data_IF_895660510100
#
_entry.id   IF_895660510100
#
_cell.length_a   1.000
_cell.length_b   1.000
_cell.length_c   1.000
_cell.angle_alpha   90.00
_cell.angle_beta   90.00
_cell.angle_gamma   90.00
#
_symmetry.space_group_name_H-M   'P 1'
#
loop_
_entity.id
_entity.type
_entity.pdbx_description
1 polymer ?
#
# COMPACT_ATOMS: atom_id res chain seq x y z
N UNK A 1 14.45 -34.45 3.30
CA UNK A 1 13.57 -35.41 3.80
C UNK A 1 12.42 -34.53 3.65
N UNK A 2 11.11 -35.42 2.70
CA UNK A 2 10.15 -34.61 2.45
C UNK A 2 9.41 -34.96 4.04
N UNK A 3 9.23 -36.15 4.31
CA UNK A 3 8.57 -35.93 6.10
C UNK A 3 8.59 -34.90 6.87
N UNK A 4 9.80 -34.35 7.06
CA UNK A 4 10.41 -33.70 7.86
C UNK A 4 9.98 -31.87 7.06
N UNK A 5 9.74 -31.62 6.06
CA UNK A 5 9.67 -30.73 5.05
C UNK A 5 7.83 -30.80 5.48
N UNK A 6 7.44 -31.63 5.30
CA UNK A 6 5.81 -31.65 5.72
C UNK A 6 5.27 -31.59 7.13
N UNK A 7 6.13 -32.13 8.24
CA UNK A 7 5.95 -32.04 9.60
C UNK A 7 6.33 -30.28 9.99
N UNK A 8 7.37 -29.96 9.50
CA UNK A 8 7.49 -28.36 9.41
C UNK A 8 6.26 -27.48 8.81
N UNK A 9 5.45 -27.77 7.52
CA UNK A 9 4.66 -27.64 7.15
C UNK A 9 3.62 -27.29 8.23
N UNK A 10 3.20 -28.44 8.96
CA UNK A 10 1.91 -28.40 10.01
C UNK A 10 2.10 -27.22 11.14
N UNK A 11 3.72 -27.69 11.70
CA UNK A 11 4.19 -26.94 12.88
C UNK A 11 4.11 -25.50 12.48
N UNK A 12 3.77 -24.51 11.06
CA UNK A 12 3.57 -23.93 10.91
C UNK A 12 2.11 -23.19 11.16
N UNK A 13 1.13 -23.88 10.57
CA UNK A 13 -0.04 -23.84 10.57
C UNK A 13 -0.60 -23.86 11.94
N UNK A 14 -0.08 -24.93 13.08
CA UNK A 14 -0.46 -24.72 14.55
C UNK A 14 0.62 -23.55 15.48
N UNK A 15 1.60 -23.10 14.99
CA UNK A 15 3.14 -21.99 15.97
C UNK A 15 2.20 -21.26 16.01
N UNK A 16 2.68 -21.04 17.37
CA UNK A 16 1.95 -19.48 18.65
C UNK A 16 2.89 -18.50 18.02
N UNK A 17 2.39 -17.52 18.61
CA UNK A 17 3.57 -16.50 18.24
C UNK A 17 4.16 -16.21 19.74
N UNK A 18 5.58 -15.86 19.35
CA UNK A 18 6.39 -15.92 20.29
C UNK A 18 6.39 -14.55 21.48
N UNK A 19 5.62 -13.24 20.88
CA UNK A 19 5.81 -12.55 21.85
C UNK A 19 4.49 -12.05 22.23
N UNK A 20 3.52 -12.92 21.92
CA UNK A 20 1.69 -12.49 21.67
C UNK A 20 1.24 -13.57 21.95
N UNK A 21 0.41 -13.05 22.59
CA UNK A 21 -0.93 -14.29 22.98
C UNK A 21 -1.67 -15.03 21.07
N UNK A 22 -1.95 -16.24 20.86
CA UNK A 22 -2.36 -17.13 19.70
C UNK A 22 -1.71 -17.45 18.98
N UNK A 23 -1.94 -17.89 17.73
CA UNK A 23 -1.50 -18.70 17.24
C UNK A 23 -0.79 -17.49 15.76
N UNK A 24 0.37 -17.98 14.94
CA UNK A 24 0.25 -16.94 13.66
C UNK A 24 -1.12 -17.22 12.85
N UNK A 25 -0.87 -16.13 12.35
CA UNK A 25 -1.60 -16.28 10.79
C UNK A 25 -1.64 -16.80 9.50
N UNK A 26 -2.57 -17.91 8.85
CA UNK A 26 -2.44 -18.57 7.96
C UNK A 26 -1.50 -17.92 6.74
N UNK A 27 -2.07 -16.34 7.00
CA UNK A 27 -0.87 -15.60 5.83
C UNK A 27 0.61 -15.79 6.27
N UNK A 28 1.09 -15.43 7.82
CA UNK A 28 2.08 -15.37 8.25
C UNK A 28 2.95 -16.92 7.97
N UNK A 29 2.21 -17.89 8.13
CA UNK A 29 2.31 -18.87 8.02
C UNK A 29 2.69 -19.74 6.63
N UNK A 30 2.14 -19.01 5.68
CA UNK A 30 2.26 -19.35 4.03
C UNK A 30 3.85 -18.79 3.75
N UNK A 31 4.25 -17.09 4.43
CA UNK A 31 5.46 -16.15 4.17
C UNK A 31 6.09 -17.32 4.18
N UNK A 32 6.64 -17.65 6.11
CA UNK A 32 7.53 -18.88 6.23
C UNK A 32 7.78 -19.64 5.59
N UNK A 33 6.93 -20.79 5.34
CA UNK A 33 7.02 -21.95 4.01
C UNK A 33 7.72 -21.07 2.38
N UNK A 34 6.75 -20.02 2.29
CA UNK A 34 7.39 -19.91 1.27
C UNK A 34 8.82 -19.47 0.81
N UNK A 35 9.39 -18.79 2.08
CA UNK A 35 10.71 -18.36 2.73
C UNK A 35 11.56 -19.30 2.04
N UNK A 36 10.93 -20.87 3.14
CA UNK A 36 11.68 -22.00 3.18
C UNK A 36 11.53 -22.92 2.11
N UNK A 37 10.53 -23.10 1.09
CA UNK A 37 11.12 -23.56 0.17
C UNK A 37 11.53 -22.54 -1.29
N UNK A 38 11.95 -21.54 -1.03
CA UNK A 38 13.09 -21.10 -1.79
C UNK A 38 14.49 -21.27 -1.03
N UNK A 39 14.25 -21.64 0.08
CA UNK A 39 15.99 -22.07 0.61
C UNK A 39 16.09 -23.17 0.28
N UNK A 40 15.41 -24.48 0.24
CA UNK A 40 15.27 -25.70 -0.50
C UNK A 40 15.44 -25.61 -2.11
N UNK A 41 14.99 -24.64 -2.88
CA UNK A 41 15.66 -24.42 -4.12
C UNK A 41 16.81 -23.72 -4.23
N UNK A 42 16.88 -23.26 -3.46
CA UNK A 42 18.66 -22.89 -3.75
C UNK A 42 19.78 -23.87 -3.23
N UNK A 43 19.55 -24.72 -2.56
CA UNK A 43 20.40 -25.78 -1.95
C UNK A 43 20.48 -27.21 -3.03
N UNK A 44 19.07 -27.19 -3.76
CA UNK A 44 18.96 -28.05 -4.76
C UNK A 44 19.83 -27.90 -6.17
N UNK A 45 19.81 -26.30 -6.31
CA UNK A 45 20.23 -25.46 -7.32
C UNK A 45 21.86 -25.64 -7.26
N UNK A 46 22.21 -25.50 -5.70
CA UNK A 46 23.59 -25.64 -5.69
C UNK A 46 24.38 -27.36 -5.42
N UNK A 47 23.29 -28.08 -5.92
CA UNK A 47 23.99 -29.38 -5.61
C UNK A 47 24.24 -29.73 -4.55
N UNK A 48 23.58 -29.28 -3.04
CA UNK A 48 23.97 -29.91 -1.84
C UNK A 48 22.82 -30.51 -1.36
N UNK A 49 21.15 -30.74 -2.33
CA UNK A 49 20.59 -31.62 -2.02
C UNK A 49 20.36 -32.16 -3.69
N UNK A 50 19.85 -33.64 -3.83
CA UNK A 50 19.90 -34.17 -4.64
C UNK A 50 19.00 -34.15 -5.85
N UNK A 51 17.55 -34.07 -4.82
CA UNK A 51 15.92 -33.74 -5.05
C UNK A 51 15.48 -32.68 -5.44
N UNK A 52 14.90 -32.66 -6.12
CA UNK A 52 14.09 -30.88 -5.98
C UNK A 52 13.16 -31.32 -5.09
N UNK A 53 13.06 -31.10 -3.58
CA UNK A 53 11.60 -31.27 -3.03
C UNK A 53 10.52 -30.74 -3.23
N UNK A 54 10.62 -29.35 -3.58
CA UNK A 54 9.60 -28.79 -4.08
C UNK A 54 8.82 -28.90 -4.99
N UNK A 55 9.28 -30.13 -5.87
CA UNK A 55 7.85 -30.72 -6.86
C UNK A 55 6.92 -31.88 -6.00
N UNK A 56 7.41 -32.46 -4.94
CA UNK A 56 6.32 -32.70 -4.26
C UNK A 56 5.90 -32.27 -2.61
N UNK A 57 5.93 -30.48 -2.63
CA UNK A 57 5.33 -29.93 -1.08
C UNK A 57 4.10 -28.90 -1.59
N UNK A 58 3.11 -29.26 -1.13
CA UNK A 58 2.06 -28.77 -0.89
C UNK A 58 2.67 -27.16 -0.56
N UNK A 59 1.60 -26.01 -1.43
CA UNK A 59 1.30 -24.66 -0.23
C UNK A 59 0.53 -24.37 0.28
N UNK A 60 0.86 -23.53 1.29
CA UNK A 60 -0.39 -23.44 2.67
C UNK A 60 -0.78 -22.00 1.68
N UNK A 61 -2.05 -22.25 1.46
CA UNK A 61 -3.06 -21.29 0.63
C UNK A 61 -3.37 -20.31 1.57
N UNK A 62 -3.28 -19.26 0.95
CA UNK A 62 -3.09 -17.70 1.59
C UNK A 62 -4.93 -17.21 1.97
N UNK A 63 -5.27 -16.74 3.13
CA UNK A 63 -6.80 -15.74 3.70
C UNK A 63 -6.71 -14.43 2.89
N UNK A 64 -7.65 -14.50 2.15
CA UNK A 64 -7.87 -13.20 1.12
C UNK A 64 -8.43 -12.07 2.62
N UNK A 65 -7.19 -11.63 3.36
CA UNK A 65 -7.52 -10.37 4.50
C UNK A 65 -8.38 -9.09 3.60
N UNK A 66 -9.16 -9.32 3.48
CA UNK A 66 -10.08 -7.89 2.73
C UNK A 66 -9.12 -6.53 3.83
N UNK A 67 -8.17 -5.80 3.88
CA UNK A 67 -7.61 -4.86 4.53
C UNK A 67 -8.23 -3.59 4.23
N UNK A 68 -8.37 -2.93 5.14
CA UNK A 68 -9.57 -1.54 5.33
C UNK A 68 -9.16 -0.08 4.68
N UNK A 69 -9.59 0.17 3.67
CA UNK A 69 -9.82 1.86 3.32
C UNK A 69 -10.45 2.64 3.58
N UNK A 70 -10.65 4.18 3.73
CA UNK A 70 -10.97 5.04 4.26
C UNK A 70 -12.04 5.21 2.79
N UNK A 71 -13.51 5.82 3.54
CA UNK A 71 -14.24 6.39 2.53
C UNK A 71 -14.34 7.47 2.28
N UNK A 72 -14.86 8.67 1.26
CA UNK A 72 -14.61 9.53 0.90
C UNK A 72 -14.92 10.50 2.61
N UNK A 73 -16.35 10.47 2.68
CA UNK A 73 -16.83 11.07 4.46
C UNK A 73 -15.38 10.38 5.41
N UNK A 74 -15.11 9.49 5.64
CA UNK A 74 -14.34 9.19 6.34
C UNK A 74 -12.92 10.11 6.34
N UNK A 75 -12.39 10.28 5.26
CA UNK A 75 -11.24 10.65 5.01
C UNK A 75 -11.72 12.60 5.28
N UNK A 76 -12.31 12.71 4.78
CA UNK A 76 -12.87 14.02 5.09
C UNK A 76 -12.99 14.37 6.84
N UNK A 77 -13.90 13.28 7.17
CA UNK A 77 -13.72 13.79 9.01
C UNK A 77 -12.70 13.23 9.73
N UNK A 78 -11.66 12.50 8.94
CA UNK A 78 -10.52 12.50 9.01
C UNK A 78 -9.32 13.50 8.82
N UNK A 79 -9.67 14.50 8.27
CA UNK A 79 -8.90 16.06 7.61
C UNK A 79 -9.15 16.85 8.60
N UNK A 80 -10.63 16.99 8.87
CA UNK A 80 -11.18 17.74 9.89
C UNK A 80 -10.95 18.03 11.71
N UNK A 81 -10.32 16.78 11.74
CA UNK A 81 -10.61 16.20 12.86
C UNK A 81 -9.00 16.29 13.64
N UNK A 82 -8.66 16.68 14.57
CA UNK A 82 -7.72 17.90 14.89
C UNK A 82 -6.92 16.40 15.76
N UNK A 83 -5.04 16.55 15.27
CA UNK A 83 -4.33 15.18 15.89
C UNK A 83 -3.47 15.76 16.69
N UNK A 84 -3.02 15.03 17.82
CA UNK A 84 -1.84 15.92 18.95
C UNK A 84 -0.76 16.13 18.54
N UNK A 85 -1.01 15.41 17.16
CA UNK A 85 0.77 15.18 16.56
C UNK A 85 0.61 15.57 14.91
N UNK A 86 0.60 16.98 14.52
CA UNK A 86 0.21 17.70 13.40
C UNK A 86 0.58 17.11 12.04
N UNK A 87 1.74 16.94 11.94
CA UNK A 87 2.96 16.35 11.13
C UNK A 87 2.20 14.63 10.79
N UNK A 88 2.20 14.18 11.59
CA UNK A 88 1.46 12.63 11.40
C UNK A 88 -0.06 12.96 10.72
N UNK A 89 -0.97 13.79 10.95
CA UNK A 89 -2.01 14.55 9.55
C UNK A 89 -1.61 14.34 8.45
N UNK A 90 -0.73 15.65 8.51
CA UNK A 90 -0.32 16.20 7.28
C UNK A 90 0.06 14.70 6.81
N UNK A 91 1.48 13.77 6.99
CA UNK A 91 2.23 12.97 6.25
C UNK A 91 0.60 11.65 6.17
N UNK A 92 -0.38 11.78 6.61
CA UNK A 92 -1.30 10.58 6.20
C UNK A 92 -2.18 10.93 5.08
N UNK A 93 -2.54 12.34 5.06
CA UNK A 93 -3.33 12.71 4.22
C UNK A 93 -2.77 12.80 3.28
N UNK A 94 -1.60 13.38 3.09
CA UNK A 94 -0.53 13.18 1.69
C UNK A 94 -0.52 11.97 0.99
N UNK A 95 -0.56 11.10 1.80
CA UNK A 95 -0.04 9.65 1.72
C UNK A 95 -1.44 9.42 0.65
N UNK A 96 -2.49 9.76 1.65
CA UNK A 96 -4.01 9.49 1.07
C UNK A 96 -4.56 10.33 -0.48
N UNK A 97 -3.34 11.41 -0.84
CA UNK A 97 -3.17 11.87 -2.18
C UNK A 97 -2.50 11.81 -2.97
N UNK A 98 -1.78 11.14 -2.56
CA UNK A 98 -0.02 11.14 -3.81
C UNK A 98 0.40 9.37 -3.82
N UNK A 99 -0.38 8.56 -3.08
CA UNK A 99 -0.20 6.66 -2.67
C UNK A 99 1.19 6.47 -1.79
N UNK A 100 1.92 7.22 -1.81
CA UNK A 100 3.60 7.44 -1.18
C UNK A 100 3.52 6.66 0.19
N UNK A 101 4.61 5.59 -0.64
CA UNK A 101 4.41 4.37 1.21
C UNK A 101 5.30 5.28 2.19
N UNK A 102 5.25 5.19 3.49
CA UNK A 102 6.07 5.45 4.37
C UNK A 102 7.08 5.80 4.25
N UNK A 103 7.90 4.96 4.03
CA UNK A 103 9.19 4.91 3.63
C UNK A 103 9.69 5.86 2.57
N UNK A 104 8.73 6.32 2.04
CA UNK A 104 9.09 7.16 0.47
C UNK A 104 8.70 8.41 1.06
N UNK A 105 7.94 8.89 2.08
CA UNK A 105 7.62 10.17 2.92
C UNK A 105 8.22 10.52 3.71
N UNK A 106 9.27 9.26 4.71
CA UNK A 106 10.46 9.39 5.71
C UNK A 106 11.39 10.44 4.82
N UNK A 107 11.61 9.30 3.92
CA UNK A 107 12.80 10.03 2.76
C UNK A 107 12.58 11.40 1.83
N UNK A 108 11.21 11.56 1.80
CA UNK A 108 10.77 13.09 0.79
C UNK A 108 11.67 13.99 1.05
N UNK A 109 12.94 14.52 0.14
CA UNK A 109 13.09 16.09 -0.05
C UNK A 109 12.26 17.04 -0.59
N UNK A 110 12.29 18.09 0.05
CA UNK A 110 11.73 19.47 -0.62
C UNK A 110 12.03 19.42 -2.58
N UNK A 111 13.59 18.92 -2.34
CA UNK A 111 14.49 19.36 -3.75
C UNK A 111 13.58 17.75 -4.91
N UNK A 112 13.11 16.92 -4.26
CA UNK A 112 11.95 15.63 -5.00
C UNK A 112 10.88 16.34 -5.75
N UNK A 113 10.62 17.57 -5.40
CA UNK A 113 9.42 18.07 -6.04
C UNK A 113 9.80 19.01 -7.29
N UNK A 114 9.67 18.48 -8.26
CA UNK A 114 10.07 19.29 -9.81
C UNK A 114 8.43 20.10 -10.50
N UNK A 115 8.98 20.26 -11.42
CA UNK A 115 8.33 20.88 -12.66
C UNK A 115 7.57 19.41 -13.38
N UNK A 116 6.41 19.34 -13.07
CA UNK A 116 5.80 18.29 -13.89
C UNK A 116 5.83 18.79 -15.78
N UNK A 117 6.53 17.69 -16.93
CA UNK A 117 6.26 17.83 -18.16
C UNK A 117 4.73 18.26 -18.85
N UNK A 118 3.76 17.72 -18.08
CA UNK A 118 2.49 17.74 -18.66
C UNK A 118 1.61 19.10 -17.56
N UNK A 119 2.41 19.58 -17.23
CA UNK A 119 1.94 21.12 -16.08
C UNK A 119 1.79 20.60 -14.59
N UNK A 120 1.91 21.62 -13.53
CA UNK A 120 2.08 21.50 -12.24
C UNK A 120 3.57 20.61 -11.92
N UNK A 121 3.18 20.40 -10.33
CA UNK A 121 4.15 19.63 -9.97
C UNK A 121 4.16 18.05 -9.65
N UNK A 122 5.52 17.54 -9.38
CA UNK A 122 5.45 16.47 -9.64
C UNK A 122 6.96 15.72 -7.95
N UNK A 123 6.65 14.87 -7.57
CA UNK A 123 7.34 13.94 -6.72
C UNK A 123 8.44 13.32 -7.76
N UNK A 124 9.74 13.37 -8.20
CA UNK A 124 10.72 12.36 -8.84
C UNK A 124 11.75 11.48 -7.66
N UNK A 125 11.09 10.46 -7.45
CA UNK A 125 12.12 9.88 -6.41
C UNK A 125 12.11 8.12 -7.32
N UNK A 126 13.48 8.01 -6.59
CA UNK A 126 13.85 6.38 -6.44
C UNK A 126 13.01 5.72 -5.43
N UNK A 127 12.19 4.42 -5.86
CA UNK A 127 11.50 4.17 -4.40
C UNK A 127 12.48 3.32 -3.93
N UNK A 128 12.08 3.51 -2.46
CA UNK A 128 13.16 2.76 -1.28
C UNK A 128 12.64 1.31 -1.37
N UNK A 129 11.69 0.82 -2.14
CA UNK A 129 10.84 -0.63 -1.75
C UNK A 129 12.06 -1.63 -2.95
N UNK A 130 11.75 -0.85 -4.61
CA UNK A 130 12.06 -1.51 -5.58
C UNK A 130 13.18 -0.66 -6.62
N UNK A 131 13.61 0.20 -6.19
CA UNK A 131 15.01 1.24 -6.88
C UNK A 131 14.58 1.25 -8.11
N UNK A 132 13.31 1.51 -8.11
CA UNK A 132 12.70 2.32 -9.37
C UNK A 132 12.39 3.79 -9.24
N UNK A 133 12.49 4.66 -10.34
CA UNK A 133 12.42 6.21 -10.65
C UNK A 133 11.20 6.34 -10.80
N UNK A 134 10.29 6.64 -10.12
CA UNK A 134 8.69 6.92 -10.15
C UNK A 134 8.52 8.30 -10.14
N UNK A 135 7.33 8.99 -11.11
CA UNK A 135 6.57 10.41 -11.18
C UNK A 135 5.62 10.30 -10.97
N UNK A 136 5.64 11.15 -9.49
CA UNK A 136 4.43 10.78 -9.49
C UNK A 136 3.59 12.36 -9.67
N UNK A 137 2.87 12.91 -10.04
CA UNK A 137 1.82 14.39 -9.86
C UNK A 137 1.36 14.28 -8.85
N UNK A 138 1.38 15.83 -8.36
CA UNK A 138 0.68 16.32 -7.05
C UNK A 138 -0.11 17.26 -7.29
N UNK A 139 -1.67 17.36 -6.99
CA UNK A 139 -2.54 18.24 -6.92
C UNK A 139 -1.83 19.68 -5.92
N UNK A 140 -2.95 21.02 -6.40
CA UNK A 140 -1.89 21.99 -5.79
C UNK A 140 -2.77 22.33 -4.35
N UNK A 141 -3.59 20.98 -3.88
CA UNK A 141 -4.06 20.82 -2.66
C UNK A 141 -3.40 20.18 -2.14
N UNK A 142 -2.93 19.25 -2.11
CA UNK A 142 -1.67 18.34 -1.71
C UNK A 142 -0.42 19.24 -1.89
N UNK A 143 0.23 20.10 -2.75
CA UNK A 143 1.01 20.95 -2.22
C UNK A 143 1.08 22.15 -1.30
N UNK A 144 -0.35 22.41 -0.68
CA UNK A 144 -0.56 23.28 -0.28
C UNK A 144 -0.97 22.90 1.36
N UNK A 145 -1.39 21.45 1.43
CA UNK A 145 -1.48 20.86 2.97
C UNK A 145 0.52 20.22 3.32
N UNK A 146 1.16 19.86 2.71
CA UNK A 146 2.71 20.39 3.33
C UNK A 146 3.09 21.86 3.17
N UNK A 147 2.62 22.92 2.66
CA UNK A 147 3.11 24.25 2.54
C UNK A 147 4.25 24.56 1.84
N UNK A 148 4.17 23.84 0.51
CA UNK A 148 4.92 23.68 -0.70
C UNK A 148 5.60 24.96 -0.71
N UNK A 149 7.06 25.23 -0.97
CA UNK A 149 7.78 26.36 -1.49
C UNK A 149 9.00 25.91 -2.13
N UNK A 150 9.51 26.80 -3.39
CA UNK A 150 10.36 26.65 -3.90
C UNK A 150 11.68 26.40 -2.98
N UNK A 151 11.93 27.97 -2.43
CA UNK A 151 13.09 27.79 -1.51
C UNK A 151 13.65 26.97 -0.32
N UNK A 152 12.36 26.12 0.20
CA UNK A 152 12.66 25.02 1.17
C UNK A 152 13.52 23.67 0.68
N UNK A 153 14.97 23.40 1.69
CA UNK A 153 15.60 22.35 1.36
C UNK A 153 15.22 21.38 2.39
N UNK A 154 15.54 20.10 1.90
CA UNK A 154 15.57 19.17 3.15
C UNK A 154 14.29 18.51 3.07
N UNK A 155 14.20 17.35 4.53
CA UNK A 155 13.13 16.48 4.46
C UNK A 155 12.00 17.39 4.47
N UNK A 156 10.99 16.85 3.74
CA UNK A 156 9.96 17.23 4.13
C UNK A 156 8.78 17.11 5.09
N UNK A 157 9.10 16.19 5.47
CA UNK A 157 8.76 15.29 7.22
C UNK A 157 9.84 15.10 8.10
N UNK A 158 10.31 16.41 8.04
CA UNK A 158 11.47 16.13 9.02
C UNK A 158 11.26 16.01 10.55
N UNK A 159 10.70 16.01 10.87
CA UNK A 159 10.40 15.84 12.23
C UNK A 159 9.23 14.57 12.50
N UNK A 160 8.78 13.31 11.38
CA UNK A 160 8.01 12.64 11.43
C UNK A 160 8.88 11.59 11.93
N UNK A 161 8.05 10.86 12.93
CA UNK A 161 8.79 9.95 13.83
C UNK A 161 8.17 8.33 13.05
N UNK A 162 8.66 7.26 12.23
CA UNK A 162 7.97 5.69 12.41
C UNK A 162 6.81 5.21 13.28
N UNK A 163 7.71 5.49 14.34
CA UNK A 163 6.99 4.91 15.63
C UNK A 163 5.43 5.93 15.44
N UNK A 164 5.33 7.05 15.74
CA UNK A 164 4.11 8.00 15.41
C UNK A 164 3.41 7.25 14.56
N UNK A 165 3.58 6.54 13.39
CA UNK A 165 2.08 5.46 12.85
C UNK A 165 1.36 4.48 13.40
N UNK A 166 1.72 4.38 14.62
CA UNK A 166 1.91 3.39 15.53
C UNK A 166 0.49 3.81 16.41
N UNK A 167 0.45 4.44 17.56
CA UNK A 167 -0.11 4.78 19.22
C UNK A 167 -1.11 6.76 18.52
N UNK A 168 0.16 7.51 18.12
CA UNK A 168 -0.68 8.64 17.88
C UNK A 168 -1.31 8.91 16.75
N UNK A 169 -1.30 8.04 15.56
CA UNK A 169 -1.68 7.67 14.69
C UNK A 169 -3.20 7.15 14.81
N UNK A 170 -3.50 6.14 15.72
CA UNK A 170 -4.47 5.31 16.15
C UNK A 170 -5.03 6.37 16.72
N UNK A 171 -4.82 6.86 18.20
CA UNK A 171 -5.44 8.10 18.64
C UNK A 171 -6.42 9.02 17.96
N UNK A 172 -5.57 9.76 17.07
CA UNK A 172 -6.30 10.38 16.02
C UNK A 172 -7.43 9.82 15.39
N UNK A 173 -7.26 8.67 14.48
CA UNK A 173 -8.45 7.72 13.92
C UNK A 173 -9.56 7.54 14.83
N UNK A 174 -9.43 7.22 15.97
CA UNK A 174 -10.47 6.88 16.80
C UNK A 174 -10.94 8.26 17.15
N UNK A 175 -10.54 9.35 17.56
CA UNK A 175 -11.24 10.69 17.47
C UNK A 175 -11.85 11.03 16.85
N UNK A 176 -11.18 10.49 15.69
CA UNK A 176 -12.53 11.02 14.24
C UNK A 176 -13.24 10.26 14.15
N UNK A 177 -14.19 9.17 15.43
CA UNK A 177 -15.13 8.35 15.26
C UNK A 177 -14.39 7.10 14.18
N UNK A 178 -13.53 6.71 13.72
CA UNK A 178 -13.56 5.81 12.75
C UNK A 178 -12.96 4.53 13.34
N UNK A 179 -13.98 3.09 13.41
CA UNK A 179 -13.60 2.06 13.74
C UNK A 179 -12.83 1.29 12.93
N UNK A 180 -12.20 1.43 11.62
CA UNK A 180 -11.68 0.51 11.15
C UNK A 180 -10.09 0.59 11.24
N UNK A 181 -9.25 -0.73 11.27
CA UNK A 181 -8.27 -0.45 11.57
C UNK A 181 -7.13 -0.35 10.50
N UNK A 182 -7.13 0.94 10.36
CA UNK A 182 -6.39 2.11 9.33
C UNK A 182 -4.55 1.59 10.28
N UNK A 183 -4.13 1.53 8.93
CA UNK A 183 -2.73 1.32 9.17
C UNK A 183 -2.06 2.58 8.45
N UNK A 184 -0.46 2.93 7.80
CA UNK A 184 -0.09 3.93 7.52
C UNK A 184 -0.26 3.49 6.01
N UNK A 185 -0.37 1.91 5.53
CA UNK A 185 -0.75 1.13 4.37
C UNK A 185 -1.96 1.33 4.50
N UNK A 186 -2.88 1.85 4.65
CA UNK A 186 -4.25 2.21 4.42
C UNK A 186 -4.76 3.02 3.96
N UNK A 187 -3.69 4.20 3.95
CA UNK A 187 -4.05 5.43 3.22
C UNK A 187 -3.43 5.13 1.64
N UNK A 188 -2.61 4.91 1.69
CA UNK A 188 -2.05 4.46 0.09
C UNK A 188 -3.16 3.48 -0.49
N UNK A 189 -3.94 2.70 0.35
CA UNK A 189 -5.02 1.68 -0.48
C UNK A 189 -5.93 2.83 -0.71
N UNK A 190 -6.50 3.66 0.30
CA UNK A 190 -7.54 4.51 -0.25
C UNK A 190 -7.54 5.33 -1.30
N UNK A 191 -6.46 5.95 -1.65
CA UNK A 191 -5.69 6.47 -2.55
C UNK A 191 -6.58 5.13 -4.17
N UNK A 192 -5.96 4.42 -3.73
CA UNK A 192 -6.56 3.26 -5.28
C UNK A 192 -7.57 3.27 -5.35
N UNK A 193 -8.46 2.81 -4.06
CA UNK A 193 -10.31 2.55 -3.93
C UNK A 193 -10.58 3.99 -4.14
N UNK A 194 -10.37 5.40 -3.73
CA UNK A 194 -11.34 6.08 -4.35
C UNK A 194 -10.75 6.87 -5.65
N UNK A 195 -9.78 6.87 -5.98
CA UNK A 195 -9.28 7.03 -7.50
C UNK A 195 -10.53 5.95 -8.45
N UNK A 196 -10.49 4.19 -8.06
CA UNK A 196 -10.75 3.83 -8.82
C UNK A 196 -12.07 4.52 -8.58
N UNK A 197 -13.00 4.41 -7.89
CA UNK A 197 -14.72 5.00 -7.26
C UNK A 197 -14.89 5.85 -8.72
N UNK A 198 -13.82 6.72 -8.46
CA UNK A 198 -14.22 7.99 -9.26
C UNK A 198 -13.40 7.81 -10.97
N UNK A 199 -13.52 6.60 -11.26
CA UNK A 199 -13.39 5.93 -12.43
C UNK A 199 -12.21 6.06 -13.42
N UNK A 200 -10.78 6.41 -12.36
CA UNK A 200 -9.40 6.02 -13.55
C UNK A 200 -9.54 5.04 -13.92
N UNK A 201 -8.70 4.93 -14.84
CA UNK A 201 -8.26 3.82 -15.60
C UNK A 201 -6.88 2.69 -14.50
N UNK A 202 -7.45 1.57 -14.60
CA UNK A 202 -6.77 0.76 -13.47
C UNK A 202 -4.93 0.56 -13.91
N UNK A 203 -4.89 1.05 -15.11
CA UNK A 203 -3.37 1.44 -15.80
C UNK A 203 -2.70 3.03 -15.33
N UNK A 204 -3.27 3.42 -15.22
CA UNK A 204 -3.03 5.04 -14.57
C UNK A 204 -3.03 5.28 -12.71
N UNK A 205 -3.52 4.42 -12.26
CA UNK A 205 -3.65 3.66 -10.94
C UNK A 205 -2.70 3.15 -10.40
N UNK A 206 -2.60 1.88 -11.40
CA UNK A 206 -1.14 1.18 -11.39
C UNK A 206 0.04 2.02 -11.72
N UNK A 207 0.69 2.92 -12.64
CA UNK A 207 1.31 3.85 -12.46
C UNK A 207 1.59 4.75 -11.55
N UNK A 208 0.54 5.37 -10.99
CA UNK A 208 0.42 6.42 -9.87
C UNK A 208 1.27 5.37 -8.31
N UNK A 209 0.66 4.19 -8.38
CA UNK A 209 1.08 3.39 -7.71
C UNK A 209 2.31 2.78 -7.55
N UNK A 210 2.90 2.89 -8.40
CA UNK A 210 4.46 2.36 -8.79
C UNK A 210 4.36 0.81 -8.97
N UNK A 211 3.38 0.31 -8.90
CA UNK A 211 3.50 -1.18 -8.97
C UNK A 211 3.47 -2.67 -9.89
N UNK A 212 4.73 -2.94 -9.75
CA UNK A 212 5.14 -3.64 -11.01
C UNK A 212 3.84 -4.63 -11.85
N UNK A 213 2.81 -4.98 -10.98
CA UNK A 213 1.63 -6.33 -11.19
C UNK A 213 0.67 -5.72 -11.41
N UNK A 214 -0.28 -5.51 -12.43
CA UNK A 214 -1.50 -4.77 -12.15
C UNK A 214 -2.55 -5.59 -11.23
N UNK A 215 -1.91 -6.84 -11.03
CA UNK A 215 -2.90 -7.77 -10.12
C UNK A 215 -2.77 -7.20 -8.80
N UNK A 216 -1.54 -6.49 -8.39
CA UNK A 216 -1.47 -6.05 -6.88
C UNK A 216 -2.50 -4.68 -7.40
N UNK A 217 -2.62 -4.04 -7.92
CA UNK A 217 -3.64 -2.62 -8.22
C UNK A 217 -5.15 -2.86 -8.05
N UNK A 218 -5.33 -4.70 -9.01
CA UNK A 218 -6.71 -5.09 -8.95
C UNK A 218 -7.55 -5.36 -7.63
N UNK A 219 -7.00 -5.36 -6.87
CA UNK A 219 -7.10 -6.04 -5.58
C UNK A 219 -7.68 -4.98 -4.57
N UNK A 220 -7.57 -3.60 -4.95
CA UNK A 220 -8.22 -1.99 -4.89
C UNK A 220 -9.41 -1.94 -5.40
N UNK A 221 -9.37 -2.62 -6.95
CA UNK A 221 -10.56 -2.35 -7.58
C UNK A 221 -11.93 -3.16 -7.38
N UNK A 222 -12.93 -2.46 -6.19
CA UNK A 222 -14.49 -3.29 -6.18
C UNK A 222 -14.78 -2.77 -7.65
N UNK A 223 -15.26 -3.39 -8.24
CA UNK A 223 -16.41 -2.80 -9.41
C UNK A 223 -17.58 -2.57 -8.82
N UNK A 224 -17.58 -1.51 -8.73
CA UNK A 224 -19.15 -0.61 -8.27
C UNK A 224 -20.12 -0.85 -9.17
N UNK A 225 -21.48 -1.54 -8.75
CA UNK A 225 -22.32 -1.68 -9.79
C UNK A 225 -22.67 -0.28 -10.61
N UNK A 226 -22.34 0.72 -10.19
CA UNK A 226 -22.71 2.23 -10.50
C UNK A 226 -21.37 2.08 -11.55
N UNK A 227 -20.35 2.18 -11.71
CA UNK A 227 -19.53 2.17 -12.44
C UNK A 227 -19.72 1.32 -13.52
N UNK A 228 -20.29 0.12 -14.07
CA UNK A 228 -21.09 -0.65 -14.84
C UNK A 228 -21.97 -0.05 -15.39
N UNK A 229 -22.70 0.33 -15.06
CA UNK A 229 -24.00 1.08 -15.53
C UNK A 229 -24.03 2.48 -16.05
N UNK A 230 -22.88 2.79 -15.42
CA UNK A 230 -22.10 4.22 -16.29
C UNK A 230 -21.50 4.03 -17.70
N UNK A 231 -20.37 2.45 -17.15
CA UNK A 231 -19.78 2.75 -18.68
C UNK A 231 -20.91 1.61 -19.69
N UNK A 232 -22.21 1.16 -19.30
CA UNK A 232 -22.92 1.39 -20.26
C UNK A 232 -23.86 1.92 -21.25
N UNK A 233 -23.82 3.34 -20.75
CA UNK A 233 -24.06 4.48 -21.10
C UNK A 233 -23.21 5.03 -22.38
N UNK A 234 -22.39 4.62 -21.97
CA UNK A 234 -21.01 5.07 -22.94
C UNK A 234 -21.17 4.80 -24.03
N UNK A 235 -21.74 3.83 -24.52
CA UNK A 235 -21.74 3.40 -25.89
C UNK A 235 -23.46 3.24 -26.66
N UNK A 236 -23.47 4.49 -27.74
CA UNK A 236 -24.92 5.04 -28.29
C UNK A 236 -25.02 4.72 -29.31
N UNK A 237 -26.06 4.55 -30.35
CA UNK A 237 -26.48 4.29 -31.76
C UNK A 237 -26.83 5.86 -31.58
N UNK A 238 -26.93 6.93 -31.03
CA UNK A 238 -27.48 7.74 -31.33
C UNK A 238 -26.19 9.02 -30.93
N UNK A 239 -26.48 9.55 -32.51
CA UNK A 239 -25.29 10.77 -32.78
C UNK A 239 -26.24 12.18 -32.01
N UNK A 240 -25.11 12.10 -30.09
CA UNK A 240 -25.70 13.39 -30.05
C UNK A 240 -25.38 14.73 -31.13
N UNK A 241 -26.75 15.25 -31.00
CA UNK A 241 -26.45 16.61 -32.29
C UNK A 241 -25.64 17.55 -30.84
#
# INVERSE_FOLDING_TARGET
DIDLCNKFREYLLSAKKLRRNGRITRNSASGYWSTFRGFLKILYRNGMIKTNVNDFLEKIETEDTMKEALSVEELYQLAETPCKKPIVKIASLFSCMTSLRISDILALRWEDIVDYSAGGKCVHIITQKNKAEDIIPISEEALGLIGYSSEKKGLVFKELMRSWTQVPMKEWIRSAGITKNITFHSYRRTFATLQGAAGTDIRTIQSLMAHKSITTTMRYMKVVDSNKREASKKITLTRKG
#
